data_IF_599660940131
#
_entry.id   IF_599660940131
#
_cell.length_a   1.000
_cell.length_b   1.000
_cell.length_c   1.000
_cell.angle_alpha   90.00
_cell.angle_beta   90.00
_cell.angle_gamma   90.00
#
_symmetry.space_group_name_H-M   'P 1'
#
loop_
_entity.id
_entity.type
_entity.pdbx_description
1 polymer ?
#
# COMPACT_ATOMS: atom_id res chain seq x y z
N UNK A 1 -19.90 -2.82 -3.03
CA UNK A 1 -19.75 -3.94 -2.30
C UNK A 1 -19.15 -5.17 -2.45
N UNK A 2 -18.18 -5.47 -1.85
CA UNK A 2 -17.28 -6.55 -1.69
C UNK A 2 -17.19 -7.49 -2.53
N UNK A 3 -18.05 -8.02 -2.65
CA UNK A 3 -18.05 -9.76 -3.46
C UNK A 3 -18.28 -10.62 -2.59
N UNK A 4 -18.13 -10.18 -1.38
CA UNK A 4 -17.91 -11.29 -0.33
C UNK A 4 -18.85 -12.16 -0.21
N UNK A 5 -20.25 -11.86 -0.19
CA UNK A 5 -22.04 -12.24 -0.49
C UNK A 5 -22.23 -12.70 -2.26
N UNK A 6 -22.83 -13.59 -2.51
CA UNK A 6 -23.07 -13.61 -4.04
C UNK A 6 -25.21 -13.13 -3.72
N UNK A 7 -25.61 -13.79 -5.15
CA UNK A 7 -27.41 -12.76 -5.00
C UNK A 7 -27.76 -13.07 -4.07
N UNK A 8 -27.92 -14.61 -3.44
CA UNK A 8 -28.49 -15.17 -2.43
C UNK A 8 -27.73 -15.45 -0.90
N UNK A 9 -26.95 -14.23 -0.65
CA UNK A 9 -26.28 -14.04 0.58
C UNK A 9 -25.25 -15.29 1.02
N UNK A 10 -24.97 -16.31 0.18
CA UNK A 10 -24.09 -17.25 0.03
C UNK A 10 -22.45 -16.72 -0.17
N UNK A 11 -21.53 -17.23 0.97
CA UNK A 11 -20.33 -16.98 1.18
C UNK A 11 -19.76 -16.52 -0.18
N UNK A 12 -19.30 -15.95 -0.45
CA UNK A 12 -18.21 -16.03 -1.98
C UNK A 12 -17.04 -17.29 -1.84
N UNK A 13 -16.66 -18.33 -2.65
CA UNK A 13 -15.08 -18.00 -2.72
C UNK A 13 -13.61 -17.34 -2.43
N UNK A 14 -14.31 -15.72 -2.45
CA UNK A 14 -13.60 -14.64 -1.97
C UNK A 14 -14.03 -14.15 -0.79
N UNK A 15 -14.74 -14.71 -0.13
CA UNK A 15 -15.68 -14.15 1.06
C UNK A 15 -15.38 -15.13 2.08
N UNK A 16 -15.26 -16.39 1.23
CA UNK A 16 -14.12 -17.71 2.22
C UNK A 16 -12.83 -16.89 2.53
N UNK A 17 -11.93 -17.01 1.93
CA UNK A 17 -10.76 -15.84 2.13
C UNK A 17 -10.74 -15.13 2.72
N UNK A 18 -11.52 -14.14 2.47
CA UNK A 18 -11.84 -12.97 3.30
C UNK A 18 -11.47 -12.90 4.89
N UNK A 19 -12.42 -13.86 5.10
CA UNK A 19 -12.41 -14.34 7.11
C UNK A 19 -11.65 -15.47 7.54
N UNK A 20 -10.68 -15.52 6.39
CA UNK A 20 -9.39 -16.37 7.23
C UNK A 20 -8.38 -14.91 7.18
N UNK A 21 -8.19 -13.72 6.92
CA UNK A 21 -7.29 -12.76 6.43
C UNK A 21 -7.82 -11.73 8.07
N UNK A 22 -6.81 -11.42 9.19
CA UNK A 22 -6.85 -10.44 10.20
C UNK A 22 -7.28 -9.47 9.65
N UNK A 23 -7.55 -8.29 8.54
CA UNK A 23 -7.60 -7.24 7.79
C UNK A 23 -8.84 -7.15 7.59
N UNK A 24 -9.08 -5.80 7.47
CA UNK A 24 -10.10 -5.24 6.71
C UNK A 24 -10.51 -6.12 5.67
N UNK A 25 -11.84 -5.94 5.08
CA UNK A 25 -12.17 -7.25 3.91
C UNK A 25 -11.77 -6.41 2.68
N UNK A 26 -11.91 -4.91 2.72
CA UNK A 26 -10.95 -3.89 1.59
C UNK A 26 -9.50 -4.46 1.22
N UNK A 27 -8.66 -4.40 2.74
CA UNK A 27 -7.04 -5.04 2.49
C UNK A 27 -6.97 -6.24 2.06
N UNK A 28 -8.24 -7.19 2.67
CA UNK A 28 -8.15 -8.69 2.16
C UNK A 28 -8.28 -8.98 0.89
N UNK A 29 -9.42 -7.96 0.20
CA UNK A 29 -9.15 -8.23 -1.18
C UNK A 29 -8.27 -7.54 -1.68
N UNK A 30 -7.54 -6.35 -1.76
CA UNK A 30 -6.41 -5.99 -2.20
C UNK A 30 -4.97 -7.19 -2.22
N UNK A 31 -5.12 -7.88 -0.94
CA UNK A 31 -4.13 -9.51 -1.01
C UNK A 31 -4.66 -10.40 -2.36
N UNK A 32 -5.79 -10.97 -2.09
CA UNK A 32 -6.08 -12.13 -2.94
C UNK A 32 -5.76 -11.78 -4.21
N UNK A 33 -5.94 -10.44 -4.86
CA UNK A 33 -6.02 -9.67 -6.22
C UNK A 33 -4.75 -9.25 -6.36
N UNK A 34 -3.57 -9.47 -5.54
CA UNK A 34 -2.70 -9.44 -5.31
C UNK A 34 -1.65 -10.95 -5.73
N UNK A 35 -2.91 -11.38 -5.33
CA UNK A 35 -1.94 -13.49 -5.08
C UNK A 35 -2.79 -13.51 -6.68
N UNK A 36 -3.77 -13.27 -7.17
CA UNK A 36 -4.13 -13.75 -8.52
C UNK A 36 -3.09 -13.46 -9.53
N UNK A 37 -2.83 -11.94 -9.81
CA UNK A 37 -2.28 -11.01 -10.49
C UNK A 37 -0.66 -11.43 -10.70
N UNK A 38 0.04 -11.93 -9.59
CA UNK A 38 1.50 -12.54 -9.13
C UNK A 38 1.90 -11.02 -9.34
N UNK A 39 1.51 -10.21 -8.69
CA UNK A 39 2.33 -8.73 -8.06
C UNK A 39 2.38 -8.60 -6.62
N UNK A 40 2.15 -10.02 -5.90
CA UNK A 40 1.99 -9.83 -4.11
C UNK A 40 2.94 -9.42 -3.41
N UNK A 41 3.94 -9.05 -3.90
CA UNK A 41 5.16 -8.38 -2.92
C UNK A 41 4.89 -6.95 -2.39
N UNK A 42 4.81 -6.01 -3.64
CA UNK A 42 4.56 -4.54 -3.56
C UNK A 42 3.24 -4.63 -2.46
N UNK A 43 2.29 -5.32 -2.95
CA UNK A 43 0.65 -5.16 -2.63
C UNK A 43 1.01 -6.11 -0.81
N UNK A 44 1.56 -6.42 -0.35
CA UNK A 44 1.97 -7.15 1.04
C UNK A 44 2.27 -5.87 1.90
N UNK A 45 3.15 -4.78 0.81
CA UNK A 45 3.84 -3.81 1.68
C UNK A 45 2.44 -2.98 1.86
N UNK A 46 1.93 -2.73 1.06
CA UNK A 46 0.65 -1.47 0.85
C UNK A 46 -0.24 -1.83 2.10
N UNK A 47 -0.17 -3.11 2.54
CA UNK A 47 -1.50 -3.73 3.07
C UNK A 47 -0.90 -3.79 4.50
N UNK A 48 0.42 -3.93 4.72
CA UNK A 48 0.61 -4.56 5.69
C UNK A 48 0.95 -2.71 6.38
N UNK A 49 1.33 -1.42 5.52
CA UNK A 49 1.41 0.18 6.03
C UNK A 49 0.06 0.37 6.17
N UNK A 50 -0.99 -0.11 5.17
CA UNK A 50 -2.52 0.69 6.09
C UNK A 50 -2.75 0.05 7.36
N UNK A 51 -2.40 -1.30 7.58
CA UNK A 51 -2.86 -2.02 8.84
C UNK A 51 -2.04 -1.32 10.02
N UNK A 52 -0.64 -0.57 9.90
CA UNK A 52 0.16 0.09 10.96
C UNK A 52 0.01 1.78 10.62
N UNK A 53 1.07 2.25 11.37
CA UNK A 53 1.14 3.62 11.26
C UNK A 53 1.95 4.21 10.16
N UNK A 54 1.86 5.38 9.94
CA UNK A 54 2.63 6.07 8.52
C UNK A 54 4.14 5.84 9.21
N UNK A 55 5.61 5.39 8.55
CA UNK A 55 6.75 5.25 8.63
C UNK A 55 6.70 6.41 8.22
N UNK A 56 6.85 7.49 7.64
CA UNK A 56 7.32 8.94 7.11
C UNK A 56 6.98 9.61 8.60
N UNK A 57 8.05 10.14 8.89
CA UNK A 57 8.00 11.19 10.18
C UNK A 57 8.38 12.61 9.83
N UNK A 58 7.37 13.74 10.41
CA UNK A 58 7.44 14.64 10.12
C UNK A 58 7.87 15.87 11.11
N UNK A 59 9.16 15.55 11.86
CA UNK A 59 9.44 16.23 13.01
C UNK A 59 9.02 18.16 12.70
N UNK A 60 8.27 18.71 13.75
CA UNK A 60 7.92 20.38 13.64
C UNK A 60 9.04 21.22 13.48
N UNK A 61 10.67 20.82 13.17
CA UNK A 61 11.64 21.73 13.11
C UNK A 61 12.96 21.04 11.97
N UNK A 62 11.96 19.96 10.80
CA UNK A 62 12.22 19.62 10.07
C UNK A 62 11.37 19.18 8.91
N UNK A 63 10.26 19.82 8.49
CA UNK A 63 9.13 19.50 8.06
C UNK A 63 9.67 19.02 6.70
N UNK A 64 10.47 20.52 5.85
CA UNK A 64 10.57 20.76 4.67
C UNK A 64 11.92 19.86 4.30
N UNK A 65 12.69 19.26 5.04
CA UNK A 65 13.57 18.07 5.15
C UNK A 65 13.30 16.79 4.71
N UNK A 66 12.10 16.78 5.86
CA UNK A 66 11.17 15.26 5.67
C UNK A 66 10.37 15.27 4.72
N UNK A 67 9.76 16.63 3.74
CA UNK A 67 8.84 16.34 2.97
C UNK A 67 9.68 16.26 1.58
N UNK A 68 10.69 16.73 1.86
CA UNK A 68 11.96 16.22 0.25
C UNK A 68 13.02 15.18 0.09
N UNK A 69 12.87 14.22 1.70
CA UNK A 69 12.92 12.78 1.68
C UNK A 69 11.63 12.33 1.48
N UNK A 70 10.80 12.58 1.65
CA UNK A 70 9.29 11.45 0.98
C UNK A 70 9.18 11.80 0.01
N UNK A 71 9.39 13.33 -0.84
CA UNK A 71 9.39 13.10 -2.37
C UNK A 71 10.62 12.59 -3.13
N UNK A 72 11.79 11.80 -2.88
CA UNK A 72 12.73 10.95 -3.75
C UNK A 72 12.08 9.86 -3.93
N UNK A 73 10.86 9.20 -2.77
CA UNK A 73 10.65 8.08 -3.01
C UNK A 73 9.11 7.90 -3.45
N UNK A 74 8.60 8.81 -4.04
CA UNK A 74 7.55 9.21 -4.90
C UNK A 74 7.51 9.26 -6.01
N UNK A 75 8.51 9.44 -6.76
CA UNK A 75 9.72 9.25 -7.80
C UNK A 75 8.31 10.00 -8.91
N UNK A 76 8.39 10.24 -10.02
CA UNK A 76 7.55 10.90 -11.22
C UNK A 76 6.08 10.18 -11.17
N UNK A 77 5.75 9.41 -10.18
CA UNK A 77 4.98 8.72 -10.20
C UNK A 77 3.49 8.54 -8.93
N UNK A 78 3.92 10.11 -8.55
CA UNK A 78 2.91 10.70 -7.30
C UNK A 78 1.61 9.43 -6.52
N UNK A 79 2.86 9.03 -6.02
CA UNK A 79 1.69 7.62 -5.04
C UNK A 79 2.44 8.00 -4.16
N UNK A 80 1.55 7.81 -2.88
CA UNK A 80 1.86 7.47 -1.68
C UNK A 80 2.28 5.93 -1.27
N UNK A 81 1.09 5.36 -2.04
CA UNK A 81 1.33 3.76 -2.08
C UNK A 81 2.79 3.05 -1.95
N UNK A 82 3.01 4.08 -3.33
CA UNK A 82 4.44 3.45 -3.95
C UNK A 82 5.50 4.02 -2.97
N UNK A 83 5.50 5.15 -2.80
CA UNK A 83 6.82 5.82 -1.61
C UNK A 83 6.92 4.49 -0.36
N UNK A 84 5.47 4.46 -0.02
CA UNK A 84 5.99 3.54 1.03
C UNK A 84 6.62 2.15 0.38
N UNK A 85 6.12 1.49 -0.50
CA UNK A 85 6.93 0.17 -1.18
C UNK A 85 8.40 0.78 -1.09
N UNK A 86 8.80 1.54 -2.08
CA UNK A 86 10.06 2.04 -2.38
C UNK A 86 10.69 2.73 -1.12
N UNK A 87 10.30 2.78 -0.32
CA UNK A 87 11.31 3.18 1.33
C UNK A 87 11.07 1.80 1.99
N UNK A 88 10.39 0.84 1.90
CA UNK A 88 10.01 -0.47 2.58
C UNK A 88 11.23 -1.53 2.30
N UNK A 89 11.41 -1.43 0.85
CA UNK A 89 12.42 -1.92 -0.04
C UNK A 89 13.97 -1.57 0.32
N UNK A 90 14.07 -0.11 0.14
CA UNK A 90 15.47 0.33 0.28
C UNK A 90 15.91 0.25 1.67
N UNK A 91 14.84 -0.32 2.66
CA UNK A 91 15.12 -0.35 4.11
C UNK A 91 15.79 -1.74 4.89
N UNK A 92 14.89 -2.80 4.02
CA UNK A 92 15.31 -4.22 3.70
C UNK A 92 16.97 -4.43 3.19
N UNK A 93 17.02 -3.64 2.48
CA UNK A 93 17.91 -3.62 1.59
C UNK A 93 19.59 -3.25 2.28
N UNK A 94 19.06 -1.65 2.94
CA UNK A 94 19.85 -2.10 4.20
C UNK A 94 20.30 -2.69 5.34
N UNK A 95 18.85 -2.58 5.80
CA UNK A 95 18.81 -3.74 7.28
C UNK A 95 20.23 -5.18 6.34
N UNK A 96 20.00 -5.51 5.08
CA UNK A 96 20.90 -6.48 4.82
C UNK A 96 22.29 -6.10 5.15
N UNK A 97 22.92 -5.11 4.73
CA UNK A 97 23.68 -4.47 4.82
C UNK A 97 24.40 -3.93 6.38
N UNK A 98 23.58 -3.97 7.25
CA UNK A 98 23.55 -3.97 8.52
C UNK A 98 23.41 -1.94 8.81
N UNK A 99 22.84 -1.53 7.82
CA UNK A 99 22.85 0.23 7.56
C UNK A 99 21.82 0.76 8.20
N UNK A 100 20.25 -0.16 8.50
CA UNK A 100 19.11 -0.18 8.31
C UNK A 100 18.78 0.99 9.22
N UNK A 101 19.35 1.26 10.34
CA UNK A 101 19.30 2.37 11.25
C UNK A 101 19.74 3.92 10.53
N UNK A 102 20.78 3.86 9.81
CA UNK A 102 20.87 5.15 9.42
C UNK A 102 20.56 5.24 8.30
N UNK A 103 20.08 4.39 7.19
CA UNK A 103 18.89 4.28 6.11
C UNK A 103 17.53 5.31 6.56
N UNK A 104 16.84 4.69 7.88
CA UNK A 104 15.83 5.42 8.64
C UNK A 104 16.17 6.64 8.86
N UNK A 105 17.22 6.92 9.79
CA UNK A 105 17.50 8.70 10.11
C UNK A 105 17.61 9.24 8.75
N UNK A 106 18.13 8.92 7.99
CA UNK A 106 18.16 9.87 6.35
C UNK A 106 17.29 10.06 5.96
N UNK A 107 16.35 9.19 5.98
CA UNK A 107 15.28 9.46 4.84
C UNK A 107 13.95 9.86 5.74
N UNK A 108 13.99 9.98 7.09
CA UNK A 108 13.06 10.62 8.12
C UNK A 108 11.92 9.51 8.51
N UNK A 109 12.53 8.42 8.40
CA UNK A 109 11.57 7.15 8.65
C UNK A 109 11.40 6.47 10.29
N UNK A 110 10.59 6.11 11.17
CA UNK A 110 10.44 5.37 11.70
C UNK A 110 10.90 3.67 11.70
N UNK A 111 12.06 3.00 12.29
CA UNK A 111 12.79 1.83 12.24
C UNK A 111 11.09 1.05 12.89
N UNK A 112 11.07 0.96 13.96
CA UNK A 112 9.77 0.75 14.74
C UNK A 112 8.52 0.35 13.86
N UNK A 113 8.32 1.50 13.13
CA UNK A 113 7.07 1.35 12.27
C UNK A 113 7.56 0.52 11.21
N UNK A 114 8.61 0.68 10.29
CA UNK A 114 9.09 -0.38 9.31
C UNK A 114 9.18 -2.04 9.88
N UNK A 115 9.98 -2.28 10.90
CA UNK A 115 9.81 -3.76 11.53
C UNK A 115 8.03 -3.64 11.54
N UNK A 116 7.19 -3.48 11.91
CA UNK A 116 6.06 -3.87 11.98
C UNK A 116 5.53 -3.91 11.04
N UNK A 117 5.75 -3.31 9.79
CA UNK A 117 5.18 -3.59 8.65
C UNK A 117 5.93 -4.75 8.18
N UNK A 118 7.14 -4.95 8.33
CA UNK A 118 7.48 -6.37 7.82
C UNK A 118 7.23 -7.62 8.48
N UNK A 119 6.77 -7.41 9.72
CA UNK A 119 6.03 -8.52 10.59
C UNK A 119 4.93 -9.29 10.34
N UNK A 120 3.93 -7.70 9.67
CA UNK A 120 2.76 -8.10 9.21
C UNK A 120 3.03 -8.58 7.98
N UNK A 121 3.61 -7.85 7.02
CA UNK A 121 3.81 -8.65 5.44
C UNK A 121 4.48 -10.39 5.54
N UNK A 122 5.36 -10.64 6.45
CA UNK A 122 5.24 -12.36 6.96
C UNK A 122 3.74 -12.52 7.12
N UNK A 123 3.43 -12.57 8.31
CA UNK A 123 2.31 -13.24 8.70
C UNK A 123 1.39 -12.87 7.57
N UNK A 124 0.84 -12.11 6.51
CA UNK A 124 -0.50 -12.31 5.33
C UNK A 124 0.30 -13.19 4.68
N UNK A 125 2.14 -13.41 4.11
CA UNK A 125 2.47 -14.11 3.33
C UNK A 125 1.75 -15.83 3.90
N UNK A 126 2.39 -15.76 4.96
CA UNK A 126 2.12 -17.33 5.50
C UNK A 126 0.29 -17.53 5.45
N UNK A 127 0.09 -16.76 6.21
CA UNK A 127 -1.50 -17.43 5.99
C UNK A 127 -2.44 -17.23 4.41
N UNK A 128 -1.91 -16.50 3.16
CA UNK A 128 -1.94 -16.48 1.89
C UNK A 128 -1.27 -17.80 1.72
N UNK A 129 0.16 -18.27 1.80
CA UNK A 129 0.69 -19.42 1.49
C UNK A 129 -0.05 -20.78 2.30
N UNK A 130 -1.13 -20.86 3.20
CA UNK A 130 -1.68 -21.94 4.01
C UNK A 130 -2.49 -22.07 3.43
N UNK A 131 -3.48 -20.79 2.71
CA UNK A 131 -4.60 -20.57 2.29
C UNK A 131 -4.37 -21.48 0.59
N UNK A 132 -3.22 -21.51 0.44
CA UNK A 132 -2.77 -22.17 -1.33
C UNK A 132 -2.85 -21.10 -2.51
N UNK A 133 -2.92 -19.56 -1.86
CA UNK A 133 -3.43 -18.72 -2.85
C UNK A 133 -2.11 -17.79 -3.42
N UNK A 134 -1.12 -18.37 -2.66
CA UNK A 134 0.27 -17.75 -3.05
C UNK A 134 1.13 -19.21 -2.92
N UNK A 135 2.27 -19.50 -4.33
CA UNK A 135 2.91 -20.48 -4.67
C UNK A 135 4.30 -20.51 -3.07
N UNK A 136 5.18 -21.37 -2.91
CA UNK A 136 6.24 -21.54 -2.19
C UNK A 136 7.42 -20.96 -2.97
N UNK A 137 7.26 -20.82 -4.71
CA UNK A 137 7.95 -19.98 -4.94
C UNK A 137 7.95 -18.53 -5.18
N UNK A 138 8.59 -17.74 -4.85
CA UNK A 138 8.27 -16.06 -5.36
C UNK A 138 8.47 -15.85 -6.18
N UNK A 139 9.24 -16.57 -7.74
CA UNK A 139 9.33 -15.73 -8.30
C UNK A 139 8.13 -15.96 -9.22
N UNK A 140 7.66 -16.87 -9.48
CA UNK A 140 6.34 -17.43 -9.56
C UNK A 140 4.89 -16.23 -9.63
N UNK A 141 5.06 -16.03 -7.46
CA UNK A 141 4.06 -15.09 -7.02
C UNK A 141 4.27 -13.39 -7.16
N UNK A 142 5.59 -13.38 -8.65
CA UNK A 142 6.28 -11.80 -8.47
C UNK A 142 6.34 -11.31 -9.81
N UNK A 143 5.85 -12.30 -11.05
CA UNK A 143 6.14 -12.32 -11.99
C UNK A 143 5.31 -11.00 -12.93
N UNK A 144 4.61 -10.33 -12.23
CA UNK A 144 4.05 -9.32 -12.50
C UNK A 144 4.33 -7.71 -11.50
N UNK A 145 5.34 -8.15 -9.88
CA UNK A 145 5.40 -7.28 -9.30
C UNK A 145 6.23 -5.64 -10.03
N UNK A 146 6.98 -5.69 -11.07
CA UNK A 146 7.63 -4.11 -11.67
C UNK A 146 6.40 -3.65 -12.56
N UNK A 147 5.15 -4.17 -12.96
CA UNK A 147 4.33 -3.44 -13.52
C UNK A 147 3.55 -2.25 -12.45
N UNK A 148 3.99 -0.98 -12.92
CA UNK A 148 3.09 -0.30 -11.85
C UNK A 148 1.89 0.19 -12.26
N UNK A 149 1.45 -0.13 -13.06
CA UNK A 149 -0.08 0.07 -13.58
C UNK A 149 -0.76 -0.69 -13.12
N UNK A 150 -0.50 -1.74 -13.20
CA UNK A 150 -1.17 -3.59 -12.57
C UNK A 150 -1.67 -3.19 -11.27
N UNK A 151 0.09 -2.86 -10.26
CA UNK A 151 -0.09 -2.78 -8.74
C UNK A 151 -0.98 -1.49 -7.96
N UNK A 152 -1.04 -0.33 -9.36
CA UNK A 152 -1.69 0.39 -8.93
C UNK A 152 -3.43 0.16 -8.88
N UNK A 153 -3.53 -0.61 -9.91
CA UNK A 153 -4.98 -1.18 -10.48
C UNK A 153 -5.51 -2.17 -9.30
N UNK A 154 -4.82 -2.91 -8.73
CA UNK A 154 -4.84 -3.69 -7.34
C UNK A 154 -4.82 -3.13 -6.26
N UNK A 155 -4.89 -2.08 -6.13
CA UNK A 155 -4.65 -0.73 -5.02
C UNK A 155 -5.83 -0.55 -5.02
N UNK A 156 -6.23 0.11 -6.25
CA UNK A 156 -7.44 1.06 -6.31
C UNK A 156 -8.91 -0.28 -6.35
N UNK A 157 -8.27 -1.13 -7.01
CA UNK A 157 -9.61 -2.36 -6.31
C UNK A 157 -9.81 -2.67 -4.83
N UNK A 158 -9.06 -2.35 -4.14
CA UNK A 158 -9.28 -2.76 -2.95
C UNK A 158 -9.59 -1.63 -2.01
N UNK A 159 -9.06 -0.01 -2.14
CA UNK A 159 -9.94 1.05 -1.40
C UNK A 159 -11.21 0.76 -2.15
N UNK A 160 -11.40 0.93 -3.22
CA UNK A 160 -12.79 1.43 -3.98
C UNK A 160 -14.27 1.04 -2.67
N UNK A 161 -14.87 1.73 -2.37
CA UNK A 161 -15.49 3.16 -2.86
C UNK A 161 -14.56 4.41 -2.66
N UNK A 162 -13.48 4.56 -2.16
CA UNK A 162 -12.81 5.23 -1.26
C UNK A 162 -12.12 6.04 -2.77
N UNK A 163 -12.60 6.77 -3.45
CA UNK A 163 -11.74 7.29 -4.87
C UNK A 163 -12.20 9.01 -4.73
N UNK A 164 -11.52 10.13 -4.97
CA UNK A 164 -11.54 11.02 -5.53
C UNK A 164 -11.20 11.37 -6.95
N UNK A 165 -11.92 12.24 -7.07
CA UNK A 165 -11.62 13.08 -8.87
C UNK A 165 -11.04 14.43 -8.70
N UNK A 166 -9.80 14.24 -9.32
CA UNK A 166 -8.84 15.46 -9.31
C UNK A 166 -9.78 16.75 -10.77
N UNK A 167 -10.07 17.71 -9.83
CA UNK A 167 -10.84 19.07 -10.52
C UNK A 167 -9.55 19.89 -10.81
N UNK A 168 -8.69 20.04 -11.97
CA UNK A 168 -7.62 20.66 -12.42
C UNK A 168 -8.86 21.80 -12.86
N UNK A 169 -8.45 23.65 -11.69
CA UNK A 169 -8.72 24.80 -12.07
C UNK A 169 -7.25 25.27 -12.54
N UNK A 170 -7.44 26.70 -13.34
CA UNK A 170 -6.08 27.26 -13.99
C UNK A 170 -5.63 27.60 -13.55
N UNK A 171 -5.37 27.79 -11.91
CA UNK A 171 -4.50 28.16 -10.82
C UNK A 171 -4.59 27.10 -9.79
N UNK A 172 -5.22 26.08 -9.69
CA UNK A 172 -5.31 25.30 -7.90
C UNK A 172 -6.22 24.07 -8.58
N UNK A 173 -5.45 23.22 -7.24
CA UNK A 173 -6.06 21.43 -7.58
C UNK A 173 -7.25 21.52 -6.80
N UNK A 174 -8.47 20.87 -6.97
CA UNK A 174 -9.02 20.63 -5.91
C UNK A 174 -9.78 19.10 -6.12
N UNK A 175 -9.98 19.06 -5.38
CA UNK A 175 -10.12 17.01 -5.45
C UNK A 175 -12.14 16.43 -4.81
N UNK A 176 -12.57 15.88 -5.26
CA UNK A 176 -14.06 15.36 -5.16
C UNK A 176 -14.05 14.04 -4.92
N UNK A 177 -14.80 13.85 -3.61
CA UNK A 177 -14.98 12.39 -3.31
C UNK A 177 -16.44 11.76 -3.65
N UNK A 178 -17.51 11.27 -4.05
CA UNK A 178 -18.91 11.10 -4.73
C UNK A 178 -19.65 11.14 -3.69
N UNK A 179 -19.00 11.04 -2.31
CA UNK A 179 -20.12 11.06 -1.58
C UNK A 179 -20.04 12.79 -0.08
N UNK A 180 -18.83 13.15 -0.20
CA UNK A 180 -18.25 14.33 0.17
C UNK A 180 -18.37 15.70 -0.24
N UNK A 181 -18.58 15.58 -1.63
CA UNK A 181 -18.17 16.96 -3.16
C UNK A 181 -16.84 16.80 -2.50
N UNK A 182 -16.31 18.56 -2.25
CA UNK A 182 -14.79 19.02 -2.49
C UNK A 182 -14.00 18.68 -1.13
N UNK A 183 -12.84 17.90 -1.08
CA UNK A 183 -12.14 16.92 -0.06
C UNK A 183 -11.14 17.45 0.04
N UNK A 184 -9.80 18.28 0.77
CA UNK A 184 -9.02 18.89 0.71
C UNK A 184 -7.70 17.83 0.95
N UNK A 185 -6.92 17.68 0.52
CA UNK A 185 -5.55 16.53 0.79
C UNK A 185 -4.59 16.76 1.72
N UNK A 186 -4.38 15.88 2.80
CA UNK A 186 -3.73 16.03 3.87
C UNK A 186 -2.28 16.52 3.51
N UNK A 187 -1.55 17.54 3.77
CA UNK A 187 -0.32 18.17 3.71
C UNK A 187 0.71 17.28 3.60
N UNK A 188 0.17 16.07 4.02
CA UNK A 188 1.61 14.92 4.33
C UNK A 188 1.30 13.70 3.19
N UNK A 189 0.15 13.90 2.34
CA UNK A 189 0.06 13.12 1.16
C UNK A 189 0.81 13.39 -0.16
N UNK A 190 1.31 12.42 -1.17
CA UNK A 190 1.81 12.66 -1.84
C UNK A 190 1.44 12.85 -3.24
N UNK A 191 -0.08 12.96 -3.32
CA UNK A 191 -1.21 12.46 -4.52
C UNK A 191 -1.48 10.88 -4.30
N UNK A 192 -3.00 11.26 -4.71
CA UNK A 192 -3.62 9.46 -4.97
C UNK A 192 -2.92 8.53 -6.16
N UNK A 193 -3.43 7.48 -6.50
CA UNK A 193 -3.48 6.78 -7.59
C UNK A 193 -4.48 7.53 -8.55
N UNK A 194 -4.15 8.24 -9.36
CA UNK A 194 -5.17 8.85 -10.49
C UNK A 194 -5.02 7.46 -11.38
N UNK A 195 -6.53 6.64 -11.25
CA UNK A 195 -7.14 6.21 -11.85
C UNK A 195 -8.21 7.06 -12.39
#
# INVERSE_FOLDING_TARGET
MIGSLDENENLTDLGRYLSMLPVDPKLGKMLIMGAVFRCIDPILTVVAGLSARDPFLLPQDKKDLAGTAKSRFSAKDYSDHMALVRAYEGWKDAEREGSGYEYCWRNFLSAQTLQAIHSLRKQFSYILKDAGLIDSDANTNNSLSHNQSLVRGVICSGLFPGISSVVHRENSMSFKTMDDGQVLVYAVCSEFCEC
#
